data_IF_096147952622
#
_entry.id   IF_096147952622
#
_cell.length_a   1.000
_cell.length_b   1.000
_cell.length_c   1.000
_cell.angle_alpha   90.00
_cell.angle_beta   90.00
_cell.angle_gamma   90.00
#
_symmetry.space_group_name_H-M   'P 1'
#
loop_
_entity.id
_entity.type
_entity.pdbx_description
1 polymer ?
#
# COMPACT_ATOMS: atom_id res chain seq x y z
N UNK A 1 31.69 -44.36 -99.34
CA UNK A 1 32.09 -44.07 -98.16
C UNK A 1 31.43 -43.91 -97.10
N UNK A 2 31.66 -44.68 -95.78
CA UNK A 2 30.42 -44.96 -94.77
C UNK A 2 30.85 -43.86 -94.24
N UNK A 3 29.72 -43.41 -93.20
CA UNK A 3 29.70 -43.06 -91.78
C UNK A 3 28.33 -42.84 -91.49
N UNK A 4 27.20 -43.21 -91.44
CA UNK A 4 26.97 -44.03 -90.11
C UNK A 4 26.10 -42.66 -88.85
N UNK A 5 24.64 -42.75 -88.92
CA UNK A 5 23.78 -42.08 -87.90
C UNK A 5 23.88 -42.58 -86.65
N UNK A 6 24.58 -41.53 -85.67
CA UNK A 6 24.38 -41.90 -84.46
C UNK A 6 23.27 -40.72 -83.77
N UNK A 7 22.21 -40.40 -83.39
CA UNK A 7 21.08 -39.51 -82.77
C UNK A 7 21.67 -39.88 -81.39
N UNK A 8 22.85 -39.35 -80.66
CA UNK A 8 22.92 -39.03 -79.28
C UNK A 8 21.50 -38.40 -78.51
N UNK A 9 20.34 -39.05 -78.03
CA UNK A 9 19.63 -38.21 -77.45
C UNK A 9 20.13 -37.28 -76.15
N UNK A 10 19.72 -36.03 -76.12
CA UNK A 10 19.77 -35.84 -74.92
C UNK A 10 19.58 -36.14 -73.71
N UNK A 11 20.70 -36.54 -72.44
CA UNK A 11 19.86 -36.77 -71.64
C UNK A 11 19.24 -35.48 -70.23
N UNK A 12 18.35 -35.89 -69.88
CA UNK A 12 17.39 -34.68 -69.33
C UNK A 12 18.29 -34.16 -68.13
N UNK A 13 18.06 -32.79 -67.85
CA UNK A 13 18.86 -32.20 -66.81
C UNK A 13 17.97 -32.32 -65.12
N UNK A 14 18.98 -33.43 -65.05
CA UNK A 14 18.31 -33.56 -63.88
C UNK A 14 18.53 -32.52 -62.82
N UNK A 15 17.60 -32.15 -61.66
CA UNK A 15 17.31 -31.29 -61.11
C UNK A 15 17.98 -30.84 -59.84
N UNK A 16 19.42 -31.34 -60.21
CA UNK A 16 20.74 -31.03 -59.06
C UNK A 16 21.87 -30.40 -60.28
N UNK A 17 21.90 -29.55 -60.70
CA UNK A 17 22.80 -28.95 -61.99
C UNK A 17 22.76 -27.56 -61.68
N UNK A 18 21.55 -26.84 -61.45
CA UNK A 18 21.79 -25.47 -60.84
C UNK A 18 23.02 -25.07 -60.05
N UNK A 19 24.08 -25.22 -61.33
CA UNK A 19 25.42 -24.32 -61.12
C UNK A 19 24.88 -22.83 -60.81
N UNK A 20 24.26 -21.82 -60.38
CA UNK A 20 24.06 -20.85 -60.57
C UNK A 20 23.75 -20.04 -59.01
N UNK A 21 23.38 -20.82 -57.58
CA UNK A 21 23.82 -20.25 -56.53
C UNK A 21 24.96 -20.49 -55.68
N UNK A 22 25.69 -19.88 -55.60
CA UNK A 22 26.56 -19.16 -54.80
C UNK A 22 26.17 -19.11 -53.55
N UNK A 23 26.31 -20.17 -52.65
CA UNK A 23 25.40 -20.42 -50.90
C UNK A 23 25.86 -19.27 -50.45
N UNK A 24 24.91 -18.62 -50.16
CA UNK A 24 25.05 -17.42 -49.02
C UNK A 24 26.37 -17.66 -48.16
N UNK A 25 27.74 -17.08 -48.62
CA UNK A 25 28.57 -17.30 -47.49
C UNK A 25 28.05 -16.47 -46.09
N UNK A 26 27.41 -17.20 -45.02
CA UNK A 26 27.59 -16.81 -43.60
C UNK A 26 28.50 -15.77 -43.53
N UNK A 27 28.98 -14.51 -43.61
CA UNK A 27 29.69 -13.62 -42.93
C UNK A 27 29.60 -13.20 -41.37
N UNK A 28 30.83 -13.81 -40.76
CA UNK A 28 30.35 -13.34 -39.42
C UNK A 28 30.54 -12.14 -39.09
N UNK A 29 30.25 -12.11 -37.70
CA UNK A 29 28.85 -10.84 -37.14
C UNK A 29 30.60 -9.24 -37.29
N UNK A 30 31.60 -10.11 -37.35
CA UNK A 30 33.38 -9.12 -37.10
C UNK A 30 33.15 -8.90 -38.54
N UNK A 31 32.47 -9.42 -39.77
CA UNK A 31 33.04 -8.93 -41.51
C UNK A 31 33.11 -7.46 -41.41
N UNK A 32 33.79 -6.57 -42.16
CA UNK A 32 33.66 -5.43 -42.80
C UNK A 32 32.61 -4.63 -43.32
N UNK A 33 31.90 -5.71 -44.25
CA UNK A 33 30.54 -4.97 -44.58
C UNK A 33 29.72 -4.92 -43.24
N UNK A 34 29.74 -5.43 -42.21
CA UNK A 34 28.99 -4.85 -41.07
C UNK A 34 28.99 -3.93 -40.61
N UNK A 35 30.49 -3.71 -40.27
CA UNK A 35 30.72 -2.30 -39.33
C UNK A 35 30.28 -1.14 -39.37
N UNK A 36 29.95 -0.71 -40.44
CA UNK A 36 29.03 0.90 -40.54
C UNK A 36 27.81 0.34 -40.28
N UNK A 37 26.86 -0.85 -39.96
CA UNK A 37 26.04 -1.21 -39.36
C UNK A 37 25.72 -1.74 -37.95
N UNK A 38 27.10 -2.08 -37.58
CA UNK A 38 27.13 -2.20 -36.19
C UNK A 38 27.17 -1.30 -35.55
N UNK A 39 28.24 0.45 -36.30
CA UNK A 39 28.17 1.63 -35.82
C UNK A 39 27.20 2.07 -35.33
N UNK A 40 25.88 1.89 -36.06
CA UNK A 40 24.51 3.08 -36.11
C UNK A 40 23.66 1.94 -35.37
N UNK A 41 23.53 0.77 -35.18
CA UNK A 41 22.96 0.34 -34.32
C UNK A 41 23.29 0.18 -32.87
N UNK A 42 25.06 0.06 -32.48
CA UNK A 42 25.20 1.00 -31.43
C UNK A 42 24.78 2.08 -31.34
N UNK A 43 25.44 2.95 -31.94
CA UNK A 43 24.68 4.51 -31.50
C UNK A 43 23.10 4.68 -31.33
N UNK A 44 22.31 3.89 -31.52
CA UNK A 44 21.08 3.95 -31.35
C UNK A 44 20.81 2.90 -30.32
N UNK A 45 20.91 1.76 -29.50
CA UNK A 45 21.08 1.35 -28.57
C UNK A 45 21.68 2.16 -27.65
N UNK A 46 23.36 2.53 -27.54
CA UNK A 46 23.69 4.05 -26.91
C UNK A 46 22.06 5.43 -26.60
N UNK A 47 21.74 5.88 -27.68
CA UNK A 47 20.55 6.67 -27.63
C UNK A 47 19.20 6.29 -26.71
N UNK A 48 18.61 4.93 -26.89
CA UNK A 48 18.00 4.51 -26.03
C UNK A 48 18.38 4.27 -24.66
N UNK A 49 19.36 3.46 -24.29
CA UNK A 49 20.08 3.55 -23.23
C UNK A 49 20.15 4.42 -22.45
N UNK A 50 20.58 5.58 -23.13
CA UNK A 50 20.78 7.04 -21.86
C UNK A 50 19.14 7.30 -22.22
N UNK A 51 18.30 7.53 -22.75
CA UNK A 51 16.94 8.20 -22.67
C UNK A 51 16.33 7.34 -21.72
N UNK A 52 16.37 5.55 -21.90
CA UNK A 52 15.52 5.37 -20.66
C UNK A 52 16.68 5.17 -19.00
N UNK A 53 17.76 5.75 -18.64
CA UNK A 53 18.34 6.35 -17.97
C UNK A 53 17.95 7.94 -17.46
N UNK A 54 17.54 8.79 -18.53
CA UNK A 54 16.91 10.20 -18.01
C UNK A 54 15.53 9.53 -17.33
N UNK A 55 14.63 9.05 -17.99
CA UNK A 55 13.40 8.29 -17.29
C UNK A 55 13.38 7.93 -16.12
N UNK A 56 14.54 7.29 -16.01
CA UNK A 56 14.51 6.36 -14.44
C UNK A 56 14.92 7.30 -13.97
N UNK A 57 15.86 8.21 -14.06
CA UNK A 57 16.39 9.31 -12.89
C UNK A 57 15.50 10.27 -13.02
N UNK A 58 14.44 10.99 -13.69
CA UNK A 58 13.40 11.39 -13.55
C UNK A 58 12.37 11.28 -12.26
N UNK A 59 11.81 9.70 -12.82
CA UNK A 59 11.28 9.09 -12.33
C UNK A 59 11.64 8.46 -10.29
N UNK A 60 12.84 8.02 -10.24
CA UNK A 60 13.27 8.19 -8.74
C UNK A 60 13.84 9.46 -8.38
N UNK A 61 13.92 10.57 -9.10
CA UNK A 61 13.93 11.99 -8.60
C UNK A 61 12.92 12.41 -8.13
N UNK A 62 11.48 12.16 -8.98
CA UNK A 62 10.27 12.38 -8.48
C UNK A 62 9.57 11.58 -7.40
N UNK A 63 9.81 10.54 -7.48
CA UNK A 63 9.32 9.48 -6.18
C UNK A 63 10.54 9.63 -5.14
N UNK A 64 11.30 9.82 -4.79
CA UNK A 64 12.51 10.31 -3.61
C UNK A 64 12.04 12.19 -3.34
N UNK A 65 11.50 12.81 -3.94
CA UNK A 65 11.42 13.93 -3.40
C UNK A 65 9.54 14.26 -3.59
N UNK A 66 8.84 13.59 -3.89
CA UNK A 66 7.51 13.30 -3.34
C UNK A 66 7.01 12.42 -1.78
N UNK A 67 8.41 11.80 -1.66
CA UNK A 67 8.08 11.05 -0.63
C UNK A 67 9.24 11.66 0.44
N UNK A 68 9.74 12.90 0.33
CA UNK A 68 10.47 13.93 0.94
C UNK A 68 9.93 14.41 1.94
N UNK A 69 10.04 14.03 3.22
CA UNK A 69 9.69 14.42 4.76
C UNK A 69 8.11 14.02 4.42
N UNK A 70 7.74 13.10 3.59
CA UNK A 70 6.18 12.49 4.09
C UNK A 70 5.38 12.26 5.52
N UNK A 71 7.00 11.60 6.08
CA UNK A 71 6.50 11.51 7.46
C UNK A 71 6.18 13.09 9.10
N UNK A 72 6.95 14.27 7.77
CA UNK A 72 6.56 15.69 8.93
C UNK A 72 5.57 16.25 8.20
N UNK A 73 4.93 15.52 7.37
CA UNK A 73 3.47 15.64 6.98
C UNK A 73 2.25 15.35 7.57
N UNK A 74 2.42 14.40 8.19
CA UNK A 74 0.87 13.27 8.38
C UNK A 74 0.21 14.51 8.93
N UNK A 75 0.32 15.73 10.09
CA UNK A 75 -0.48 16.27 9.96
C UNK A 75 -1.67 17.07 9.16
N UNK A 76 -1.25 17.16 7.90
CA UNK A 76 -1.73 17.67 6.61
C UNK A 76 -3.19 16.31 6.80
N UNK A 77 -2.74 15.33 7.27
CA UNK A 77 -4.24 14.42 6.77
C UNK A 77 -5.36 14.44 8.77
N UNK A 78 -6.77 15.22 7.75
CA UNK A 78 -7.20 15.31 8.89
C UNK A 78 -8.29 14.06 9.33
N UNK A 79 -8.48 13.78 10.27
CA UNK A 79 -9.92 12.81 10.57
C UNK A 79 -10.27 13.64 11.01
N UNK A 80 -11.90 12.96 11.42
CA UNK A 80 -13.09 13.81 11.59
C UNK A 80 -13.37 12.91 12.84
N UNK A 81 -13.82 13.35 13.82
CA UNK A 81 -13.75 12.77 15.31
C UNK A 81 -15.29 12.95 15.77
N UNK A 82 -16.23 12.01 15.71
CA UNK A 82 -17.53 12.59 16.58
C UNK A 82 -17.81 11.74 17.63
N UNK A 83 -18.27 12.48 18.74
CA UNK A 83 -18.59 11.98 19.76
C UNK A 83 -20.24 11.80 20.15
N UNK A 84 -20.32 10.40 20.13
CA UNK A 84 -22.35 10.28 20.51
C UNK A 84 -22.19 9.73 22.01
N UNK A 85 -21.48 9.27 22.30
CA UNK A 85 -21.14 9.15 24.30
C UNK A 85 -21.18 10.60 25.27
N UNK A 86 -20.68 11.27 24.70
CA UNK A 86 -20.89 12.76 25.76
C UNK A 86 -20.45 12.24 27.02
N UNK A 87 -19.39 10.45 27.02
CA UNK A 87 -18.64 10.48 28.70
C UNK A 87 -17.22 10.02 28.62
N UNK A 88 -16.99 9.39 29.96
CA UNK A 88 -15.14 9.44 29.86
C UNK A 88 -14.51 9.01 28.68
N UNK A 89 -15.02 8.08 28.15
CA UNK A 89 -14.55 6.87 26.38
C UNK A 89 -14.34 8.46 25.52
N UNK A 90 -15.17 9.16 25.22
CA UNK A 90 -15.55 10.49 24.39
C UNK A 90 -14.19 11.37 24.84
N UNK A 91 -13.93 11.81 25.80
CA UNK A 91 -12.89 12.64 27.17
C UNK A 91 -12.13 11.81 26.59
N UNK A 92 -11.77 10.84 26.61
CA UNK A 92 -10.29 9.92 26.45
C UNK A 92 -9.70 10.06 25.02
N UNK A 93 -10.38 10.46 24.39
CA UNK A 93 -9.83 10.77 23.14
C UNK A 93 -9.24 12.12 22.73
N UNK A 94 -10.17 13.32 23.33
CA UNK A 94 -9.20 14.29 23.60
C UNK A 94 -8.41 14.66 24.10
N UNK A 95 -7.85 13.93 25.28
CA UNK A 95 -6.88 13.32 26.06
C UNK A 95 -5.40 12.25 25.32
N UNK A 96 -6.19 11.78 24.73
CA UNK A 96 -5.20 10.81 23.66
C UNK A 96 -4.96 11.78 22.92
N UNK A 97 -5.41 12.46 22.52
CA UNK A 97 -4.57 13.31 20.96
C UNK A 97 -4.18 14.60 21.44
N UNK A 98 -4.19 15.29 22.56
CA UNK A 98 -3.51 16.26 23.39
C UNK A 98 -1.91 15.55 23.58
N UNK A 99 -1.80 13.59 24.08
CA UNK A 99 -0.14 13.64 24.06
C UNK A 99 0.41 13.02 22.67
N UNK A 100 -0.49 12.90 21.89
CA UNK A 100 -0.07 12.55 20.28
C UNK A 100 0.19 13.42 19.14
N UNK A 101 -0.57 14.78 19.79
CA UNK A 101 -0.30 15.48 18.83
C UNK A 101 1.16 16.34 18.30
N UNK A 102 1.27 16.35 16.93
CA UNK A 102 2.84 16.32 16.64
C UNK A 102 2.78 16.37 14.93
N UNK A 103 3.91 16.96 14.38
CA UNK A 103 3.50 16.76 12.81
C UNK A 103 3.26 15.58 12.45
N UNK A 104 4.35 14.34 13.06
CA UNK A 104 4.26 13.44 12.67
C UNK A 104 2.73 12.41 13.08
N UNK A 105 1.86 12.75 13.41
CA UNK A 105 0.62 12.23 13.93
C UNK A 105 -0.72 13.07 12.54
N UNK A 106 -1.65 12.14 12.41
CA UNK A 106 -2.98 12.94 11.71
C UNK A 106 -3.68 14.04 12.44
N UNK A 107 -4.04 15.34 12.14
CA UNK A 107 -4.83 16.44 12.81
C UNK A 107 -6.29 15.81 13.03
N UNK A 108 -6.53 15.70 14.46
CA UNK A 108 -8.48 15.37 14.61
C UNK A 108 -9.22 16.91 14.45
N UNK A 109 -9.72 16.84 13.70
CA UNK A 109 -11.44 17.81 13.38
C UNK A 109 -12.23 17.02 14.59
N UNK A 110 -12.63 17.58 15.90
CA UNK A 110 -13.59 17.57 16.76
C UNK A 110 -14.74 17.75 16.37
N UNK A 111 -16.11 17.13 15.64
CA UNK A 111 -16.94 17.31 15.03
C UNK A 111 -18.49 17.51 15.96
N UNK A 112 -19.30 17.83 16.43
CA UNK A 112 -20.52 17.82 17.06
C UNK A 112 -21.26 16.82 16.58
N UNK A 113 -21.87 15.65 17.42
CA UNK A 113 -22.67 14.73 16.79
C UNK A 113 -23.95 15.55 16.30
N UNK A 114 -24.64 16.38 16.23
CA UNK A 114 -25.72 17.24 15.93
C UNK A 114 -25.17 17.12 14.07
N UNK A 115 -24.08 17.35 13.77
CA UNK A 115 -23.73 17.86 12.09
C UNK A 115 -23.54 16.15 11.71
N UNK A 116 -23.95 15.23 12.45
CA UNK A 116 -23.54 13.61 11.64
C UNK A 116 -24.67 13.33 12.90
N UNK A 117 -25.95 13.03 12.78
CA UNK A 117 -26.80 12.46 13.21
C UNK A 117 -26.71 10.74 13.11
N UNK A 118 -26.33 10.20 11.97
CA UNK A 118 -26.07 8.91 11.68
C UNK A 118 -24.52 8.78 11.79
N UNK A 119 -24.09 7.74 12.15
CA UNK A 119 -23.25 6.87 11.54
C UNK A 119 -22.63 6.95 10.03
N UNK A 120 -23.72 6.43 9.37
CA UNK A 120 -24.10 6.57 7.95
C UNK A 120 -22.80 7.87 7.61
N UNK A 121 -23.28 8.70 8.15
CA UNK A 121 -22.99 10.66 7.33
C UNK A 121 -21.49 10.60 7.92
N UNK A 122 -21.11 9.66 9.24
CA UNK A 122 -19.97 9.99 9.53
C UNK A 122 -18.84 8.94 8.16
N UNK A 123 -19.47 8.13 7.63
CA UNK A 123 -18.99 7.07 6.37
C UNK A 123 -18.80 7.57 5.61
N UNK A 124 -19.77 8.25 4.92
CA UNK A 124 -19.84 9.03 3.80
C UNK A 124 -19.19 9.95 3.67
N UNK A 125 -18.92 11.06 4.61
CA UNK A 125 -17.63 12.13 4.04
C UNK A 125 -16.15 11.33 4.17
N UNK A 126 -15.94 10.50 4.54
CA UNK A 126 -14.42 9.45 4.47
C UNK A 126 -14.79 9.30 3.11
N UNK A 127 -15.57 8.83 2.67
CA UNK A 127 -16.29 8.19 0.93
C UNK A 127 -15.92 8.96 0.30
N UNK A 128 -16.42 10.37 0.81
CA UNK A 128 -16.51 11.62 -0.36
C UNK A 128 -15.21 12.34 -0.39
N UNK A 129 -14.28 12.12 0.56
CA UNK A 129 -12.64 12.46 0.32
C UNK A 129 -12.81 13.63 1.03
N UNK A 130 -13.64 14.40 1.81
CA UNK A 130 -13.93 15.30 2.96
C UNK A 130 -12.32 14.83 3.85
N UNK A 131 -13.08 14.02 4.30
CA UNK A 131 -11.95 13.21 5.77
C UNK A 131 -11.12 12.38 4.72
N UNK A 132 -9.86 11.69 5.59
CA UNK A 132 -8.91 11.25 5.27
C UNK A 132 -9.23 9.44 5.94
N UNK A 133 -10.10 9.45 7.08
CA UNK A 133 -10.39 8.96 8.02
C UNK A 133 -11.63 9.44 9.36
N UNK A 134 -12.19 8.82 9.94
CA UNK A 134 -13.02 9.24 11.08
C UNK A 134 -13.04 8.64 12.19
N UNK A 135 -13.34 8.61 13.24
CA UNK A 135 -13.56 7.91 14.79
C UNK A 135 -14.44 8.22 15.31
N UNK A 136 -15.71 7.39 15.44
CA UNK A 136 -16.98 7.96 16.42
C UNK A 136 -16.76 6.90 17.30
N UNK A 137 -17.08 7.44 18.86
CA UNK A 137 -17.81 6.77 19.63
C UNK A 137 -19.30 6.08 20.15
N UNK A 138 -19.43 5.25 20.18
CA UNK A 138 -20.48 4.72 20.22
C UNK A 138 -21.20 5.21 21.67
N UNK A 139 -22.13 5.57 21.01
CA UNK A 139 -23.75 6.12 22.54
C UNK A 139 -24.09 5.28 23.45
N UNK A 140 -23.51 5.97 24.57
CA UNK A 140 -23.67 4.76 25.88
C UNK A 140 -22.39 3.89 26.12
N UNK A 141 -21.19 4.24 25.84
CA UNK A 141 -20.47 3.60 25.93
C UNK A 141 -19.83 3.74 27.05
N UNK A 142 -19.28 5.04 27.78
CA UNK A 142 -19.07 4.94 29.28
C UNK A 142 -20.06 4.04 29.81
N UNK A 143 -21.16 4.34 29.77
CA UNK A 143 -22.32 4.02 30.63
C UNK A 143 -22.10 2.22 30.53
N UNK A 144 -21.75 1.84 29.72
CA UNK A 144 -21.78 0.07 29.73
C UNK A 144 -20.66 -0.33 30.23
N UNK A 145 -19.20 0.46 29.87
CA UNK A 145 -18.44 0.08 31.02
C UNK A 145 -18.48 0.26 32.40
N UNK A 146 -18.65 1.47 32.66
CA UNK A 146 -19.26 1.52 34.44
C UNK A 146 -20.12 0.63 34.25
N UNK A 147 -21.14 -0.23 33.73
CA UNK A 147 -21.79 -1.19 34.72
C UNK A 147 -21.36 -2.72 34.37
N UNK A 148 -20.10 -2.98 33.48
CA UNK A 148 -19.37 -3.76 33.45
C UNK A 148 -18.16 -4.00 34.37
N UNK A 149 -17.39 -2.77 35.33
CA UNK A 149 -16.46 -2.60 36.14
C UNK A 149 -17.43 -3.29 37.30
N UNK A 150 -18.53 -2.60 37.50
CA UNK A 150 -19.67 -3.52 38.79
C UNK A 150 -19.44 -4.95 38.83
N UNK A 151 -19.69 -5.83 37.75
CA UNK A 151 -19.80 -7.32 37.66
C UNK A 151 -21.60 -8.02 37.34
N UNK A 152 -21.30 -8.90 37.41
CA UNK A 152 -22.90 -9.31 37.13
C UNK A 152 -22.73 -10.16 35.45
N UNK A 153 -23.76 -10.32 34.88
CA UNK A 153 -24.32 -10.00 33.50
C UNK A 153 -23.80 -8.83 32.73
N UNK A 154 -23.80 -8.06 33.17
CA UNK A 154 -22.97 -6.77 32.08
C UNK A 154 -21.74 -6.89 31.82
N UNK A 155 -20.75 -7.16 32.83
CA UNK A 155 -19.31 -7.28 32.76
C UNK A 155 -18.99 -8.95 31.66
N UNK A 156 -20.25 -9.72 31.90
CA UNK A 156 -20.06 -10.99 31.12
C UNK A 156 -20.25 -10.51 29.36
N UNK A 157 -21.39 -9.78 29.25
CA UNK A 157 -21.64 -9.09 28.14
C UNK A 157 -20.90 -7.98 27.10
N UNK A 158 -19.20 -7.55 28.15
CA UNK A 158 -19.19 -6.09 27.85
C UNK A 158 -18.23 -6.72 26.73
N UNK A 159 -18.32 -5.94 25.74
CA UNK A 159 -17.72 -6.03 24.23
C UNK A 159 -16.93 -4.97 24.14
N UNK A 160 -15.61 -4.77 24.36
CA UNK A 160 -14.91 -3.60 24.27
C UNK A 160 -14.77 -2.95 22.62
N UNK A 161 -15.38 -3.84 21.97
CA UNK A 161 -15.20 -3.07 20.42
C UNK A 161 -16.12 -2.24 20.09
N UNK A 162 -17.41 -2.62 21.18
CA UNK A 162 -18.72 -1.88 21.02
C UNK A 162 -18.51 -0.40 21.16
N UNK A 163 -17.24 0.16 21.77
CA UNK A 163 -16.95 1.59 22.63
C UNK A 163 -16.69 2.65 21.26
N UNK A 164 -15.58 2.28 20.01
CA UNK A 164 -15.29 2.86 19.48
C UNK A 164 -15.01 2.15 17.47
N UNK A 165 -15.64 3.18 16.85
CA UNK A 165 -15.48 2.35 15.58
C UNK A 165 -14.26 3.60 14.82
N UNK A 166 -13.60 3.14 14.03
CA UNK A 166 -12.86 4.10 13.48
C UNK A 166 -13.08 3.61 11.65
N UNK A 167 -13.12 4.33 10.73
CA UNK A 167 -14.08 4.46 9.64
C UNK A 167 -12.52 4.97 8.49
N UNK A 168 -11.85 4.02 7.44
CA UNK A 168 -11.11 4.80 6.15
C UNK A 168 -11.56 4.18 5.51
N UNK A 169 -11.13 4.58 4.32
CA UNK A 169 -10.89 3.85 2.66
C UNK A 169 -9.94 3.48 2.14
N UNK A 170 -9.20 2.30 2.15
CA UNK A 170 -8.69 1.75 2.06
C UNK A 170 -7.86 1.37 0.43
N UNK A 171 -9.51 2.05 -0.20
CA UNK A 171 -9.05 2.08 -1.74
C UNK A 171 -8.78 3.00 -2.46
N UNK A 172 -8.80 4.22 -1.59
CA UNK A 172 -8.42 5.96 -2.13
C UNK A 172 -6.96 6.01 -2.47
N UNK A 173 -6.02 5.58 -0.91
CA UNK A 173 -5.01 5.47 -1.51
C UNK A 173 -4.57 4.76 -0.76
N UNK A 174 -4.18 2.87 -1.06
CA UNK A 174 -3.66 2.11 -0.25
C UNK A 174 -2.31 1.99 0.51
N UNK A 175 -1.54 2.99 0.04
CA UNK A 175 0.09 3.11 0.68
C UNK A 175 0.16 4.26 1.79
N UNK A 176 -1.17 5.32 1.99
CA UNK A 176 -1.69 6.05 3.11
C UNK A 176 -2.21 5.27 3.88
N UNK A 177 -3.05 4.67 3.27
CA UNK A 177 -4.21 3.74 4.18
C UNK A 177 -3.63 3.14 5.16
N UNK A 178 -2.45 2.13 4.58
CA UNK A 178 -1.70 0.88 5.08
C UNK A 178 -0.85 1.20 6.24
N UNK A 179 0.19 2.14 5.72
CA UNK A 179 1.23 3.32 5.96
C UNK A 179 0.95 4.18 7.21
N UNK A 180 0.26 4.85 7.26
CA UNK A 180 -0.07 5.67 8.00
C UNK A 180 -1.46 5.96 8.71
N UNK A 181 -2.60 5.60 7.99
CA UNK A 181 -3.66 5.84 8.51
C UNK A 181 -4.04 4.19 10.00
N UNK A 182 -3.87 3.09 9.47
CA UNK A 182 -4.38 2.33 10.34
C UNK A 182 -2.57 2.32 12.08
N UNK A 183 -1.93 2.57 11.41
CA UNK A 183 -0.83 2.43 12.75
C UNK A 183 -0.82 3.76 13.20
N UNK A 184 -1.82 5.05 12.86
CA UNK A 184 -2.12 6.05 13.86
C UNK A 184 -3.49 5.50 14.67
N UNK A 185 -4.02 4.95 13.85
CA UNK A 185 -5.28 4.46 14.84
C UNK A 185 -4.52 3.41 15.89
N UNK A 186 -4.27 2.94 15.77
CA UNK A 186 -3.47 1.91 16.56
C UNK A 186 -2.92 2.42 17.92
N UNK A 187 -1.89 3.92 17.55
CA UNK A 187 -1.37 4.81 18.77
C UNK A 187 -2.84 5.40 19.46
N UNK A 188 -3.60 6.43 18.84
CA UNK A 188 -4.83 6.77 19.39
C UNK A 188 -5.72 5.65 20.41
N UNK A 189 -5.79 4.49 19.84
CA UNK A 189 -6.65 3.82 20.45
C UNK A 189 -5.78 3.62 21.80
N UNK A 190 -4.28 3.03 21.64
CA UNK A 190 -3.91 2.83 22.50
C UNK A 190 -3.20 3.78 23.96
N UNK A 191 -3.45 5.07 23.42
CA UNK A 191 -3.16 6.12 23.71
C UNK A 191 -4.76 7.11 24.70
N UNK A 192 -5.85 6.29 24.14
CA UNK A 192 -7.15 6.48 24.59
C UNK A 192 -7.39 5.57 25.87
N UNK A 193 -6.75 4.40 25.82
CA UNK A 193 -6.71 3.36 26.98
C UNK A 193 -6.11 4.12 27.96
N UNK A 194 -4.81 4.71 27.82
CA UNK A 194 -4.43 5.48 28.86
C UNK A 194 -4.71 6.73 29.04
N UNK A 195 -5.50 7.42 28.34
CA UNK A 195 -6.26 8.78 28.86
C UNK A 195 -7.29 8.04 29.54
N UNK A 196 -7.92 7.08 29.50
CA UNK A 196 -9.46 7.03 30.19
C UNK A 196 -8.97 7.01 31.58
N UNK A 197 -7.49 6.48 32.10
CA UNK A 197 -7.22 6.11 33.64
C UNK A 197 -7.00 7.60 33.76
N UNK A 198 -7.14 8.41 33.14
CA UNK A 198 -6.42 9.87 33.34
C UNK A 198 -7.74 10.96 33.80
N UNK A 199 -9.07 10.06 33.38
CA UNK A 199 -10.51 10.69 33.55
C UNK A 199 -10.82 10.65 34.46
N UNK A 200 -11.65 11.44 35.45
CA UNK A 200 -11.83 11.20 36.71
C UNK A 200 -12.52 9.91 37.08
N UNK A 201 -13.67 9.29 36.15
CA UNK A 201 -14.43 8.16 36.08
C UNK A 201 -13.41 6.85 36.12
N UNK A 202 -12.45 7.33 34.97
CA UNK A 202 -10.94 6.06 35.26
C UNK A 202 -10.51 6.07 36.32
N UNK A 203 -10.19 6.95 37.12
CA UNK A 203 -9.52 6.99 38.37
C UNK A 203 -10.44 6.26 39.62
N UNK A 204 -11.20 6.89 39.54
CA UNK A 204 -12.70 6.42 40.73
C UNK A 204 -12.82 4.54 40.00
N UNK A 205 -13.07 3.98 38.82
CA UNK A 205 -13.32 2.91 38.38
C UNK A 205 -12.53 1.62 39.27
N UNK A 206 -10.75 2.02 39.70
CA UNK A 206 -10.15 1.36 40.20
C UNK A 206 -10.45 0.59 41.60
N UNK A 207 -11.45 1.76 42.30
CA UNK A 207 -12.08 1.81 43.62
C UNK A 207 -13.43 0.98 43.23
N UNK A 208 -13.72 0.71 42.71
CA UNK A 208 -15.46 0.57 42.03
C UNK A 208 -14.99 -0.91 41.24
N UNK A 209 -14.07 -1.56 41.10
CA UNK A 209 -13.94 -2.64 40.01
C UNK A 209 -14.24 -4.13 41.25
N UNK A 210 -14.95 -4.64 40.79
CA UNK A 210 -15.63 -5.98 41.44
C UNK A 210 -14.47 -6.75 41.66
N UNK A 211 -13.59 -7.04 42.11
CA UNK A 211 -12.46 -8.05 42.14
C UNK A 211 -12.81 -9.66 42.70
N UNK A 212 -14.25 -9.80 42.57
CA UNK A 212 -14.60 -11.19 42.97
C UNK A 212 -15.36 -11.61 40.91
N UNK A 213 -15.41 -10.75 40.30
CA UNK A 213 -15.70 -11.08 39.06
C UNK A 213 -14.90 -11.27 37.89
N UNK A 214 -13.96 -11.58 37.28
CA UNK A 214 -13.11 -11.65 36.56
C UNK A 214 -13.35 -11.37 35.44
N UNK A 215 -14.67 -11.14 34.94
CA UNK A 215 -15.05 -10.62 33.46
C UNK A 215 -15.32 -8.83 33.89
N UNK A 216 -15.47 -8.35 35.15
CA UNK A 216 -14.97 -7.24 35.44
C UNK A 216 -13.81 -6.81 35.25
N UNK A 217 -12.94 -7.39 36.30
CA UNK A 217 -11.35 -7.00 35.79
C UNK A 217 -10.91 -7.07 34.46
N UNK A 218 -11.53 -7.94 33.81
CA UNK A 218 -11.05 -7.66 31.84
C UNK A 218 -11.51 -6.69 31.50
N UNK A 219 -12.82 -6.18 31.57
CA UNK A 219 -13.70 -5.05 31.40
C UNK A 219 -12.70 -3.71 32.18
N UNK A 220 -11.83 -3.82 33.18
CA UNK A 220 -11.53 -2.57 33.95
C UNK A 220 -10.09 -2.59 32.86
N UNK A 221 -9.15 -3.65 32.80
CA UNK A 221 -7.91 -3.96 31.97
C UNK A 221 -8.01 -3.78 30.70
N UNK A 222 -8.90 -3.95 30.29
CA UNK A 222 -9.38 -3.55 28.39
C UNK A 222 -10.59 -2.49 28.41
N UNK A 223 -10.49 -1.31 28.55
CA UNK A 223 -11.79 -0.72 28.68
C UNK A 223 -12.37 -0.27 27.45
N UNK A 224 -11.43 -0.06 26.35
CA UNK A 224 -11.39 0.24 25.06
C UNK A 224 -11.40 -0.46 24.18
N UNK A 225 -11.79 -0.98 23.06
CA UNK A 225 -11.30 -1.19 21.98
C UNK A 225 -11.83 -1.18 20.38
N UNK A 226 -11.11 -0.44 19.78
CA UNK A 226 -11.55 0.26 18.22
C UNK A 226 -12.18 -1.07 17.28
N UNK A 227 -12.98 -0.48 16.92
CA UNK A 227 -13.36 -1.94 15.28
C UNK A 227 -13.74 -0.75 14.01
N UNK A 228 -12.85 -1.57 13.40
CA UNK A 228 -12.38 -1.19 12.17
C UNK A 228 -13.45 -1.01 11.30
N UNK A 229 -13.92 -0.22 10.83
CA UNK A 229 -15.45 0.20 9.80
C UNK A 229 -14.23 0.48 8.16
N UNK A 230 -13.95 -0.73 7.27
CA UNK A 230 -12.70 -0.44 6.25
C UNK A 230 -14.42 -0.28 4.59
N UNK A 231 -14.19 1.03 4.27
CA UNK A 231 -15.08 1.61 3.18
C UNK A 231 -13.76 0.48 2.29
N UNK A 232 -14.10 -0.18 1.66
CA UNK A 232 -13.63 -1.22 0.25
C UNK A 232 -12.29 -2.00 0.52
N UNK A 233 -12.24 -3.24 1.07
CA UNK A 233 -11.25 -3.57 1.98
C UNK A 233 -10.47 -4.05 0.51
N UNK A 234 -8.55 -3.27 0.66
CA UNK A 234 -7.50 -4.13 -0.45
C UNK A 234 -6.94 -4.36 0.25
N UNK A 235 -6.19 -5.92 -0.02
CA UNK A 235 -5.39 -6.47 0.13
C UNK A 235 -3.63 -6.18 -0.31
N UNK A 236 -3.99 -5.32 -1.65
CA UNK A 236 -2.81 -4.36 -1.86
C UNK A 236 -2.05 -3.23 -0.89
N UNK A 237 -1.02 -3.71 -0.19
CA UNK A 237 -0.26 -3.39 0.49
C UNK A 237 0.59 -2.11 -0.10
N UNK A 238 1.02 -1.74 0.20
CA UNK A 238 2.73 -1.01 -0.44
C UNK A 238 3.40 -1.56 -1.19
N UNK A 239 3.02 -3.11 -0.73
CA UNK A 239 4.09 -3.68 -1.55
C UNK A 239 3.91 -3.92 -3.21
N UNK A 240 2.75 -3.25 -3.84
CA UNK A 240 2.67 -2.83 -5.55
C UNK A 240 3.87 -2.20 -5.63
N UNK A 241 4.35 -0.66 -4.74
CA UNK A 241 5.30 0.06 -5.48
C UNK A 241 6.64 -0.38 -4.75
N UNK A 242 6.98 -0.93 -3.76
CA UNK A 242 8.01 -1.74 -3.82
C UNK A 242 8.51 -3.41 -4.85
N UNK A 243 7.41 -4.12 -5.17
CA UNK A 243 7.77 -4.81 -6.43
C UNK A 243 7.76 -4.44 -7.18
N UNK A 244 6.87 -3.33 -8.02
CA UNK A 244 7.11 -2.64 -9.31
C UNK A 244 8.55 -2.07 -9.54
N UNK A 245 8.91 -1.40 -8.49
CA UNK A 245 10.76 -1.15 -8.22
C UNK A 245 11.77 -1.33 -8.47
N UNK A 246 11.55 -3.30 -7.31
CA UNK A 246 12.13 -4.04 -7.49
C UNK A 246 12.37 -5.02 -8.82
N UNK A 247 11.31 -5.27 -9.84
CA UNK A 247 10.97 -5.88 -10.75
C UNK A 247 11.74 -4.85 -12.02
N UNK A 248 10.93 -3.90 -11.84
CA UNK A 248 11.81 -2.59 -12.62
C UNK A 248 13.39 -3.12 -12.52
N UNK A 249 13.92 -2.69 -11.19
CA UNK A 249 15.78 -2.61 -11.60
C UNK A 249 15.89 -3.98 -11.85
N UNK A 250 15.41 -5.03 -11.35
CA UNK A 250 15.87 -6.46 -11.69
C UNK A 250 16.16 -6.65 -13.41
N UNK A 251 14.97 -6.08 -14.18
CA UNK A 251 14.87 -6.05 -15.76
C UNK A 251 15.99 -5.10 -16.07
N UNK A 252 16.28 -3.91 -15.59
CA UNK A 252 17.09 -3.23 -15.94
C UNK A 252 18.57 -3.81 -16.10
N UNK A 253 18.65 -4.63 -14.81
CA UNK A 253 19.74 -4.91 -14.62
C UNK A 253 20.39 -6.34 -16.00
N UNK A 254 19.13 -6.95 -15.70
CA UNK A 254 18.68 -8.14 -16.89
C UNK A 254 19.32 -7.63 -18.32
N UNK A 255 18.88 -6.72 -18.53
CA UNK A 255 18.79 -5.86 -20.21
C UNK A 255 20.34 -5.21 -20.20
N UNK A 256 20.95 -4.66 -19.23
CA UNK A 256 21.69 -3.89 -19.73
C UNK A 256 23.58 -4.18 -18.93
N UNK A 257 23.23 -5.42 -18.03
CA UNK A 257 24.27 -6.04 -17.16
C UNK A 257 24.85 -7.23 -17.38
N UNK A 258 23.88 -7.91 -17.90
CA UNK A 258 23.84 -9.02 -18.63
C UNK A 258 24.95 -9.23 -19.76
N UNK A 259 26.18 -10.04 -20.17
CA UNK A 259 27.18 -10.28 -20.81
C UNK A 259 26.28 -11.15 -21.45
N UNK A 260 25.98 -11.15 -22.84
CA UNK A 260 25.77 -12.15 -23.64
C UNK A 260 26.95 -13.04 -23.98
N UNK A 261 27.26 -13.69 -23.02
CA UNK A 261 28.05 -14.99 -23.28
C UNK A 261 27.85 -16.00 -23.96
N UNK A 262 27.99 -15.98 -25.15
CA UNK A 262 27.70 -16.82 -26.20
C UNK A 262 29.06 -18.15 -25.65
N UNK A 263 27.99 -19.19 -25.58
CA UNK A 263 29.00 -20.30 -25.02
C UNK A 263 28.90 -20.72 -26.25
N UNK A 264 30.85 -21.03 -26.82
CA UNK A 264 31.66 -21.33 -27.79
C UNK A 264 31.79 -22.92 -27.43
N UNK A 265 31.09 -24.19 -27.34
CA UNK A 265 31.76 -25.16 -27.54
C UNK A 265 31.78 -25.73 -29.03
#
# INVERSE_FOLDING_TARGET
MSDNTIRQSSPEPTLHDDSGMSSPVRQGINAPEWRVKRVVAVKVLMGVMVAILIVFLADLSYLFGASFKVNDRVSALNILVVDYDGGPIGESVSTAYQGLQSRKFPSLDFQPSSDYPDPEDVRHSVCKADYWGAVFIHKGASDRLAAAIEGGSAAQNYDPTDSVTFIYNSARYPTTASGYLVSNFQSLLGAMRGGYYRTKEGQAAFGNVNSSDPAAIQAYLNPIQGNPDVIRPTNQAARNLYNTINIVMAILGQFFLRPRHERYL
#
